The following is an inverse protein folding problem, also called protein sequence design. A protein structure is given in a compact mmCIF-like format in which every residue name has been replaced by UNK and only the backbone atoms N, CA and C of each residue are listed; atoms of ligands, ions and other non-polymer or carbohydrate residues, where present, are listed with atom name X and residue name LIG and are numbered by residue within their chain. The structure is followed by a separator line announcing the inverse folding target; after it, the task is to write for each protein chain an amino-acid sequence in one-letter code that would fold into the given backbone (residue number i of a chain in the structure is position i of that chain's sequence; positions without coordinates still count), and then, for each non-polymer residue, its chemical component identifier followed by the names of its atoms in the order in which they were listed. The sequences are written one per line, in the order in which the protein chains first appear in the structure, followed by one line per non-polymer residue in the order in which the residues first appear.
data_IF_398944588873
#
_entry.id   IF_398944588873
#
_cell.length_a   1.000
_cell.length_b   1.000
_cell.length_c   1.000
_cell.angle_alpha   90.00
_cell.angle_beta   90.00
_cell.angle_gamma   90.00
#
_symmetry.space_group_name_H-M   'P 1'
#
loop_
_entity.id
_entity.type
_entity.pdbx_description
1 polymer ?
#
# COMPACT_ATOMS: atom_id res chain seq x y z
N UNK A 1 22.09 -7.06 -6.40
CA UNK A 1 20.70 -6.84 -5.91
C UNK A 1 19.66 -6.17 -6.22
N UNK A 2 19.83 -4.75 -5.83
CA UNK A 2 19.22 -3.96 -6.28
C UNK A 2 19.92 -2.30 -6.53
N UNK A 3 20.73 -2.51 -7.81
CA UNK A 3 21.28 -2.12 -8.30
C UNK A 3 20.56 -1.73 -9.39
N UNK A 4 19.40 -0.40 -9.30
CA UNK A 4 18.67 -0.17 -10.60
C UNK A 4 18.30 0.81 -10.18
N UNK A 5 17.98 2.03 -11.09
CA UNK A 5 17.23 3.10 -11.00
C UNK A 5 16.00 3.23 -11.73
N UNK A 6 14.85 4.06 -11.53
CA UNK A 6 13.90 4.46 -12.57
C UNK A 6 13.82 5.47 -13.25
N UNK A 7 13.65 4.93 -14.63
CA UNK A 7 13.68 6.14 -15.72
C UNK A 7 12.16 6.23 -16.01
N UNK A 8 11.76 7.90 -15.56
CA UNK A 8 10.81 8.11 -15.91
C UNK A 8 10.14 8.48 -17.60
N UNK A 9 10.49 7.45 -17.85
CA UNK A 9 10.66 7.63 -19.58
C UNK A 9 9.04 7.71 -20.40
N UNK A 10 8.96 9.37 -20.92
CA UNK A 10 7.68 9.53 -21.48
C UNK A 10 6.91 8.49 -21.62
N UNK A 11 6.69 7.49 -22.74
CA UNK A 11 5.78 6.66 -22.89
C UNK A 11 5.69 5.97 -22.02
N UNK A 12 6.57 4.87 -21.43
CA UNK A 12 6.07 4.00 -20.58
C UNK A 12 7.65 4.00 -19.38
N UNK A 13 7.56 4.48 -18.44
CA UNK A 13 8.28 4.19 -17.26
C UNK A 13 9.10 2.80 -17.02
N UNK A 14 10.42 2.52 -16.39
CA UNK A 14 11.06 1.49 -16.39
C UNK A 14 12.05 1.30 -15.49
N UNK A 15 12.47 -0.04 -15.19
CA UNK A 15 13.28 0.05 -13.79
C UNK A 15 14.90 -0.32 -14.67
N UNK A 16 15.86 0.56 -15.09
CA UNK A 16 17.08 0.17 -15.72
C UNK A 16 18.10 -0.38 -14.71
N UNK A 17 19.01 -1.28 -14.70
CA UNK A 17 19.91 -1.73 -13.92
C UNK A 17 21.41 -0.72 -14.39
N UNK A 18 21.81 -0.52 -12.99
CA UNK A 18 22.61 0.83 -12.79
C UNK A 18 24.21 0.19 -14.02
N UNK A 19 24.84 0.27 -14.69
CA UNK A 19 25.86 0.41 -15.39
C UNK A 19 26.91 0.31 -14.24
N UNK A 20 28.09 -0.53 -14.35
CA UNK A 20 29.43 -0.25 -13.49
C UNK A 20 29.42 1.34 -13.32
N UNK A 21 29.79 1.72 -13.85
CA UNK A 21 30.18 3.26 -13.95
C UNK A 21 29.32 3.96 -13.83
N UNK A 22 27.98 3.98 -12.85
CA UNK A 22 27.07 5.04 -12.29
C UNK A 22 26.68 4.02 -11.60
N UNK A 23 27.18 2.86 -10.78
CA UNK A 23 26.76 2.21 -9.67
C UNK A 23 27.01 3.65 -7.83
N UNK A 24 25.91 4.07 -7.68
CA UNK A 24 25.94 5.17 -6.37
C UNK A 24 26.16 4.11 -5.36
N UNK A 25 26.56 5.24 -4.83
CA UNK A 25 27.23 4.13 -2.89
C UNK A 25 25.48 3.21 -2.66
N UNK A 26 24.99 2.30 -2.25
CA UNK A 26 24.09 1.50 -1.95
C UNK A 26 23.74 1.57 -0.46
N UNK A 27 25.31 2.18 -0.02
CA UNK A 27 24.99 1.92 1.77
C UNK A 27 26.01 3.36 2.22
N UNK A 28 25.20 4.08 2.52
CA UNK A 28 25.89 4.93 3.27
C UNK A 28 25.87 4.87 4.84
N UNK A 29 27.16 4.94 5.56
CA UNK A 29 27.27 4.88 6.82
C UNK A 29 27.56 6.56 7.41
N UNK A 30 26.99 7.04 8.37
CA UNK A 30 27.03 8.03 8.86
C UNK A 30 27.16 7.73 10.62
N UNK A 31 28.55 8.44 11.32
CA UNK A 31 28.50 8.34 12.61
C UNK A 31 28.07 9.90 12.76
N UNK A 32 27.51 9.33 13.99
CA UNK A 32 26.36 10.36 14.45
C UNK A 32 25.98 10.04 16.27
N UNK A 33 26.05 11.02 16.84
CA UNK A 33 25.58 10.63 18.02
C UNK A 33 23.70 10.95 17.88
N UNK A 34 23.34 11.80 17.49
CA UNK A 34 21.75 12.09 17.23
C UNK A 34 21.30 11.14 16.07
N UNK A 35 20.58 10.29 16.34
CA UNK A 35 20.68 9.04 14.83
C UNK A 35 18.96 9.52 14.67
N UNK A 36 18.22 10.10 15.39
CA UNK A 36 17.33 10.64 15.00
C UNK A 36 16.92 12.10 14.02
N UNK A 37 17.97 12.81 14.10
CA UNK A 37 18.36 14.18 13.13
C UNK A 37 18.04 13.45 11.96
N UNK A 38 19.75 12.73 12.18
CA UNK A 38 20.56 12.44 10.65
C UNK A 38 19.44 11.45 10.11
N UNK A 39 19.01 10.67 10.75
CA UNK A 39 17.68 9.61 9.93
C UNK A 39 16.65 10.49 9.17
N UNK A 40 16.18 11.92 9.54
CA UNK A 40 15.14 12.39 9.01
C UNK A 40 15.57 13.16 8.00
N UNK A 41 16.91 13.81 8.22
CA UNK A 41 17.60 14.38 6.86
C UNK A 41 17.78 13.32 5.49
N UNK A 42 18.43 12.01 5.99
CA UNK A 42 18.47 10.85 4.97
C UNK A 42 17.37 10.55 4.45
N UNK A 43 16.32 10.66 5.24
CA UNK A 43 14.55 10.04 4.46
C UNK A 43 14.15 11.38 3.75
N UNK A 44 14.98 12.22 4.05
CA UNK A 44 14.20 13.42 3.02
C UNK A 44 14.75 13.82 1.87
N UNK A 45 16.21 13.20 1.65
CA UNK A 45 16.68 13.05 0.33
C UNK A 45 16.21 12.69 -0.57
N UNK A 46 16.11 12.68 -1.85
CA UNK A 46 15.59 11.62 -3.07
C UNK A 46 15.58 10.25 -2.83
N UNK A 47 14.82 9.72 -3.13
CA UNK A 47 15.57 7.83 -3.63
C UNK A 47 15.59 7.95 -5.46
N UNK A 48 16.93 7.98 -5.17
CA UNK A 48 17.62 8.33 -6.86
C UNK A 48 17.67 6.43 -7.32
N UNK A 49 17.72 5.66 -6.01
CA UNK A 49 17.90 4.27 -6.50
C UNK A 49 16.79 3.52 -6.25
N UNK A 50 16.40 1.95 -6.72
CA UNK A 50 15.90 0.91 -5.98
C UNK A 50 15.78 0.93 -4.21
N UNK A 51 16.96 1.23 -3.81
CA UNK A 51 16.77 0.92 -2.50
C UNK A 51 17.94 1.52 -2.15
N UNK A 52 17.98 1.74 -1.04
CA UNK A 52 19.39 2.69 -0.46
C UNK A 52 19.44 1.82 1.35
N UNK A 53 20.67 2.08 1.36
CA UNK A 53 20.85 1.51 3.13
C UNK A 53 21.31 2.22 3.77
N UNK A 54 21.15 3.05 4.97
CA UNK A 54 21.80 4.26 5.83
C UNK A 54 22.16 3.24 7.01
N UNK A 55 23.86 3.27 7.79
CA UNK A 55 24.09 2.99 8.91
C UNK A 55 24.44 4.05 9.75
N UNK A 56 23.85 4.25 10.66
CA UNK A 56 23.73 5.37 11.69
C UNK A 56 24.64 4.46 12.81
N UNK A 57 26.07 4.82 12.96
CA UNK A 57 26.73 4.42 14.28
C UNK A 57 27.01 5.63 15.01
N UNK A 58 26.37 5.21 16.13
CA UNK A 58 26.49 5.86 17.98
C UNK A 58 28.26 5.17 18.56
N UNK A 59 28.38 5.88 19.65
CA UNK A 59 29.23 5.20 19.93
C UNK A 59 28.69 3.51 21.32
N UNK A 60 27.96 3.64 21.16
CA UNK A 60 27.38 2.36 21.50
C UNK A 60 26.12 1.43 20.66
N UNK A 61 25.92 1.61 19.62
CA UNK A 61 25.19 0.98 19.15
C UNK A 61 24.98 1.05 17.53
N UNK A 62 24.88 0.29 16.37
CA UNK A 62 24.45 0.80 14.73
C UNK A 62 23.27 0.92 14.60
N UNK A 63 22.10 1.73 14.01
CA UNK A 63 21.26 1.60 13.48
C UNK A 63 21.29 1.19 12.05
N UNK A 64 20.61 0.45 11.58
CA UNK A 64 20.37 0.22 10.56
C UNK A 64 19.13 0.57 9.75
N UNK A 65 19.04 1.20 8.74
CA UNK A 65 18.09 1.58 7.86
C UNK A 65 17.81 1.07 6.61
N UNK A 66 16.28 0.60 6.11
CA UNK A 66 16.32 0.81 4.96
C UNK A 66 15.07 1.34 3.78
N UNK A 67 15.56 1.69 3.08
CA UNK A 67 15.35 2.48 2.04
C UNK A 67 14.87 2.10 0.94
N UNK A 68 13.64 1.56 0.43
CA UNK A 68 12.83 1.11 -0.80
C UNK A 68 12.09 1.84 -1.33
N UNK A 69 12.23 1.87 -2.89
CA UNK A 69 11.01 2.09 -3.46
C UNK A 69 10.07 1.13 -3.52
N UNK A 70 8.98 2.13 -3.31
CA UNK A 70 7.62 0.93 -3.11
C UNK A 70 7.32 0.22 -4.46
N UNK A 71 7.55 1.04 -5.44
CA UNK A 71 7.04 0.53 -7.26
C UNK A 71 8.12 -1.38 -7.59
N UNK A 72 8.74 -1.06 -6.38
CA UNK A 72 9.91 -2.27 -6.23
C UNK A 72 9.13 -3.81 -4.82
N UNK A 73 8.71 -3.01 -4.24
CA UNK A 73 8.74 -3.85 -3.12
C UNK A 73 7.31 -3.86 -2.20
N UNK A 74 7.09 -4.74 -1.69
CA UNK A 74 6.03 -4.46 -0.62
C UNK A 74 6.29 -4.70 0.92
N UNK A 75 5.26 -4.43 2.01
CA UNK A 75 5.81 -4.72 2.83
C UNK A 75 5.97 -6.32 3.74
N UNK A 76 5.40 -7.20 2.47
CA UNK A 76 5.72 -8.67 2.83
C UNK A 76 7.10 -8.93 2.15
N UNK A 77 7.77 -8.56 1.19
CA UNK A 77 8.94 -8.57 0.75
C UNK A 77 10.07 -7.58 1.16
N UNK A 78 9.71 -6.66 1.85
CA UNK A 78 10.45 -5.67 2.70
C UNK A 78 10.54 -6.90 3.72
N UNK A 79 9.96 -7.30 4.67
CA UNK A 79 9.99 -8.30 5.68
C UNK A 79 10.93 -9.43 5.36
N UNK A 80 10.67 -10.05 4.22
CA UNK A 80 11.68 -11.48 3.67
C UNK A 80 13.36 -10.48 3.47
N UNK A 81 13.59 -9.48 2.92
CA UNK A 81 14.54 -8.73 2.70
C UNK A 81 15.33 -8.90 4.12
N UNK A 82 14.49 -7.82 4.86
CA UNK A 82 15.50 -7.96 6.43
C UNK A 82 15.73 -9.05 7.14
N UNK A 83 14.62 -10.35 7.26
CA UNK A 83 15.24 -11.30 7.57
C UNK A 83 16.54 -11.89 7.03
N UNK A 84 16.76 -11.82 5.65
CA UNK A 84 17.59 -12.63 4.69
C UNK A 84 18.95 -11.33 5.01
N UNK A 85 18.65 -10.75 5.14
CA UNK A 85 20.13 -9.85 5.43
C UNK A 85 20.44 -10.20 7.10
N UNK A 86 19.40 -9.87 8.26
CA UNK A 86 19.75 -10.42 9.19
C UNK A 86 20.31 -11.79 9.45
N UNK A 87 19.96 -12.78 8.60
CA UNK A 87 20.31 -13.86 8.60
C UNK A 87 21.74 -13.62 8.08
N UNK A 88 22.08 -13.40 7.23
CA UNK A 88 23.48 -13.11 6.26
C UNK A 88 24.37 -12.41 7.56
N UNK A 89 24.01 -11.12 7.87
CA UNK A 89 24.78 -10.94 8.92
C UNK A 89 25.24 -11.24 10.23
N UNK A 90 24.23 -12.32 10.80
CA UNK A 90 24.50 -13.36 12.02
C UNK A 90 25.59 -14.52 11.28
N UNK A 91 25.34 -14.61 10.11
CA UNK A 91 25.98 -15.89 10.07
C UNK A 91 27.57 -15.56 9.28
N UNK A 92 27.70 -14.41 9.12
CA UNK A 92 29.18 -13.95 8.70
C UNK A 92 29.36 -14.42 6.97
N UNK A 93 28.20 -14.54 6.58
CA UNK A 93 28.20 -15.06 5.15
C UNK A 93 27.83 -13.88 3.89
N UNK A 94 28.68 -14.19 3.07
CA UNK A 94 28.27 -13.71 1.78
C UNK A 94 26.92 -13.69 1.24
N UNK A 95 25.49 -13.19 1.42
CA UNK A 95 24.29 -13.80 -0.04
C UNK A 95 25.05 -14.07 -1.07
N UNK A 96 24.10 -15.26 -1.63
CA UNK A 96 24.40 -16.02 -2.21
C UNK A 96 24.26 -14.45 -3.71
N UNK A 97 25.22 -14.73 -4.13
CA UNK A 97 24.40 -13.71 -5.62
C UNK A 97 24.15 -13.81 -6.79
N UNK A 98 22.84 -14.47 -5.85
CA UNK A 98 21.21 -14.24 -6.96
C UNK A 98 21.12 -12.85 -7.34
N UNK A 99 21.38 -12.86 -8.67
CA UNK A 99 20.50 -11.55 -9.11
C UNK A 99 19.17 -12.09 -9.57
N UNK A 100 18.06 -11.52 -8.03
CA UNK A 100 16.80 -11.25 -8.63
C UNK A 100 16.58 -10.41 -9.83
N UNK A 101 15.67 -10.52 -10.55
CA UNK A 101 14.92 -9.87 -11.74
C UNK A 101 14.21 -9.06 -10.86
N UNK A 102 14.51 -8.14 -10.24
CA UNK A 102 13.12 -7.60 -9.25
C UNK A 102 12.47 -6.76 -10.45
N UNK A 103 12.25 -6.66 -11.55
CA UNK A 103 11.33 -5.94 -12.07
C UNK A 103 10.65 -6.36 -12.94
N UNK A 104 10.99 -7.34 -13.84
CA UNK A 104 10.11 -7.72 -14.86
C UNK A 104 9.21 -8.83 -14.28
N UNK A 105 8.80 -9.31 -13.18
CA UNK A 105 8.30 -10.58 -12.28
C UNK A 105 6.75 -10.16 -12.09
N UNK A 106 6.62 -8.85 -11.69
CA UNK A 106 5.18 -8.95 -10.63
C UNK A 106 3.86 -8.93 -11.62
N UNK A 107 4.14 -8.47 -12.70
CA UNK A 107 2.45 -8.91 -13.48
C UNK A 107 2.88 -10.12 -14.69
N UNK A 108 4.26 -10.35 -14.97
CA UNK A 108 3.94 -11.49 -15.20
C UNK A 108 4.16 -12.85 -14.26
N UNK A 109 4.52 -12.50 -13.21
CA UNK A 109 3.96 -13.84 -12.09
C UNK A 109 2.31 -13.95 -12.15
N UNK A 110 2.07 -12.81 -11.66
CA UNK A 110 0.05 -12.87 -11.99
C UNK A 110 -0.37 -13.25 -12.86
N UNK A 111 0.40 -12.76 -14.13
CA UNK A 111 0.07 -13.29 -15.30
C UNK A 111 0.08 -14.75 -15.46
N UNK A 112 1.33 -15.49 -15.11
CA UNK A 112 1.05 -17.28 -15.65
C UNK A 112 0.24 -17.54 -14.13
N UNK A 113 0.05 -16.62 -13.23
CA UNK A 113 -0.80 -17.13 -12.03
C UNK A 113 -2.27 -17.55 -12.89
N UNK A 114 -2.41 -16.29 -13.26
CA UNK A 114 -4.09 -16.15 -13.72
C UNK A 114 -4.40 -15.98 -14.93
N UNK A 115 -5.70 -17.09 -14.94
CA UNK A 115 -5.53 -17.28 -16.32
C UNK A 115 -5.97 -16.18 -17.47
N UNK A 116 -6.23 -16.52 -18.77
CA UNK A 116 -6.84 -15.64 -19.65
C UNK A 116 -8.05 -14.77 -19.55
N UNK A 117 -9.34 -15.85 -19.64
CA UNK A 117 -10.67 -15.56 -19.18
C UNK A 117 -10.68 -14.63 -17.68
N UNK A 118 -10.18 -15.55 -16.58
CA UNK A 118 -9.86 -14.68 -15.36
C UNK A 118 -9.95 -13.28 -15.81
N UNK A 119 -8.31 -12.34 -16.64
CA UNK A 119 -8.32 -11.32 -16.43
C UNK A 119 -9.16 -10.57 -17.63
N UNK A 120 -9.78 -11.44 -18.67
CA UNK A 120 -11.20 -10.74 -19.26
C UNK A 120 -11.91 -10.49 -18.55
N UNK A 121 -12.51 -11.42 -17.55
CA UNK A 121 -13.81 -10.88 -16.44
C UNK A 121 -13.14 -9.93 -15.50
N UNK A 122 -11.83 -9.83 -15.48
CA UNK A 122 -11.77 -9.12 -14.23
C UNK A 122 -11.89 -7.32 -14.99
N UNK A 123 -11.18 -7.03 -16.07
CA UNK A 123 -11.99 -6.11 -16.88
C UNK A 123 -12.77 -5.21 -17.25
N UNK A 124 -14.18 -6.52 -17.06
CA UNK A 124 -15.48 -6.35 -17.35
C UNK A 124 -15.73 -5.79 -15.83
N UNK A 125 -15.37 -6.32 -14.60
CA UNK A 125 -15.65 -6.38 -13.26
C UNK A 125 -15.13 -4.83 -13.08
N UNK A 126 -13.80 -4.45 -13.44
CA UNK A 126 -12.94 -3.30 -13.43
C UNK A 126 -14.06 -1.85 -13.75
N UNK A 127 -14.55 -2.67 -14.68
CA UNK A 127 -15.75 -1.23 -15.61
C UNK A 127 -16.88 -1.09 -14.87
N UNK A 128 -17.42 -2.44 -14.45
CA UNK A 128 -18.32 -2.41 -13.01
C UNK A 128 -18.66 -1.84 -12.15
N UNK A 129 -17.14 -2.01 -11.49
CA UNK A 129 -16.97 -0.90 -10.40
C UNK A 129 -17.25 0.46 -10.79
N UNK A 130 -18.52 1.13 -10.48
CA UNK A 130 -18.66 2.39 -10.72
C UNK A 130 -17.85 3.07 -9.90
N UNK A 131 -17.25 3.30 -9.55
CA UNK A 131 -16.28 4.08 -8.81
C UNK A 131 -17.00 5.53 -8.78
N UNK A 132 -17.40 5.82 -9.90
CA UNK A 132 -17.91 6.91 -9.92
C UNK A 132 -18.96 7.41 -8.80
N UNK A 133 -20.03 6.37 -9.13
CA UNK A 133 -21.83 6.02 -7.99
C UNK A 133 -21.23 5.87 -7.11
N UNK A 134 -20.36 5.17 -6.52
CA UNK A 134 -19.96 4.44 -5.61
C UNK A 134 -19.27 6.06 -4.66
N UNK A 135 -18.51 6.26 -4.99
CA UNK A 135 -17.70 8.00 -4.67
C UNK A 135 -18.97 8.82 -4.50
N UNK A 136 -19.89 9.42 -5.37
CA UNK A 136 -21.17 9.77 -4.76
C UNK A 136 -21.57 8.99 -3.91
N UNK A 137 -21.66 8.24 -3.49
CA UNK A 137 -22.54 7.70 -1.92
C UNK A 137 -21.40 7.64 -1.51
N UNK A 138 -20.30 8.16 -0.70
CA UNK A 138 -19.88 7.95 0.06
C UNK A 138 -20.01 9.37 1.45
N UNK A 139 -19.97 8.84 2.65
CA UNK A 139 -20.69 9.26 3.61
C UNK A 139 -19.77 10.62 4.17
N UNK A 140 -18.91 10.84 3.88
CA UNK A 140 -17.69 11.51 3.60
C UNK A 140 -16.74 11.69 3.09
N UNK A 141 -15.96 13.08 2.94
CA UNK A 141 -14.72 13.38 1.88
C UNK A 141 -14.20 14.04 3.06
N UNK A 142 -12.89 13.24 3.37
CA UNK A 142 -11.68 13.91 4.31
C UNK A 142 -11.37 15.20 3.99
N UNK A 143 -11.30 16.80 4.52
CA UNK A 143 -10.83 17.51 3.96
C UNK A 143 -9.31 17.39 3.00
N UNK A 144 -8.80 18.20 2.00
CA UNK A 144 -7.78 17.78 1.53
C UNK A 144 -6.62 18.30 2.94
N UNK A 145 -5.71 18.05 3.06
CA UNK A 145 -4.72 18.57 3.83
C UNK A 145 -3.97 19.60 3.23
N UNK A 146 -4.04 20.36 3.59
CA UNK A 146 -3.34 21.79 3.75
C UNK A 146 -1.75 21.81 3.59
N UNK A 147 -0.93 21.92 3.07
CA UNK A 147 0.43 22.56 3.27
C UNK A 147 0.65 23.47 4.62
N UNK A 148 -0.30 23.40 5.65
CA UNK A 148 -0.14 24.23 6.92
C UNK A 148 -0.96 23.53 7.69
N UNK A 149 -1.53 22.42 7.46
CA UNK A 149 -1.73 21.50 8.38
C UNK A 149 -1.31 20.71 9.15
N UNK A 150 -0.73 21.05 10.42
CA UNK A 150 -0.10 20.96 11.48
C UNK A 150 -0.19 19.43 11.75
N UNK A 151 -1.00 18.64 11.54
CA UNK A 151 -1.27 17.30 11.05
C UNK A 151 -0.32 16.26 10.19
N UNK A 152 -0.02 16.77 9.34
CA UNK A 152 0.86 16.62 7.85
C UNK A 152 1.78 15.40 8.25
N UNK A 153 2.25 15.11 9.79
CA UNK A 153 2.86 14.13 9.93
C UNK A 153 2.43 12.90 10.60
N UNK A 154 2.88 11.63 10.23
CA UNK A 154 2.24 10.39 10.83
C UNK A 154 2.19 10.51 12.67
N UNK A 155 0.91 10.65 13.25
CA UNK A 155 0.82 10.54 14.60
C UNK A 155 0.63 8.92 15.20
N UNK A 156 1.73 8.88 16.33
CA UNK A 156 1.93 7.48 16.57
C UNK A 156 0.86 6.82 17.95
N UNK A 157 -0.04 6.23 17.68
CA UNK A 157 -1.16 6.03 18.66
C UNK A 157 -0.37 4.71 19.39
N UNK A 158 -0.34 5.24 21.26
CA UNK A 158 0.10 4.08 21.91
C UNK A 158 -1.21 3.37 22.48
N UNK A 159 -1.52 1.93 21.96
CA UNK A 159 -2.41 1.65 22.83
C UNK A 159 -2.07 1.13 24.27
N UNK A 160 -2.48 0.86 25.02
CA UNK A 160 -2.49 0.34 26.89
C UNK A 160 -1.99 -0.89 26.52
N UNK A 161 -1.35 -1.29 27.52
CA UNK A 161 -0.36 -3.06 27.59
C UNK A 161 -2.11 -4.16 27.37
N UNK A 162 -1.63 -5.09 26.56
CA UNK A 162 -3.10 -5.85 26.63
C UNK A 162 -4.29 -5.77 25.76
N UNK A 163 -4.09 -4.45 25.02
CA UNK A 163 -5.12 -3.61 23.93
C UNK A 163 -5.32 -4.66 22.54
N UNK A 164 -4.17 -5.29 22.05
CA UNK A 164 -4.17 -6.05 20.73
C UNK A 164 -4.29 -7.57 21.19
N UNK A 165 -3.93 -8.16 22.42
CA UNK A 165 -4.77 -9.39 22.96
C UNK A 165 -6.19 -8.93 23.00
N UNK A 166 -6.56 -8.38 23.58
CA UNK A 166 -8.24 -7.92 23.74
C UNK A 166 -8.69 -8.03 22.53
N UNK A 167 -8.56 -6.99 21.17
CA UNK A 167 -8.80 -6.93 19.97
C UNK A 167 -8.98 -8.33 19.37
N UNK A 168 -7.40 -9.08 19.09
CA UNK A 168 -7.52 -10.20 18.75
C UNK A 168 -8.52 -11.32 19.27
N UNK A 169 -8.41 -11.36 21.05
CA UNK A 169 -9.51 -12.58 21.19
C UNK A 169 -11.00 -12.01 20.45
N UNK A 170 -11.35 -10.83 20.79
CA UNK A 170 -12.72 -10.31 19.84
C UNK A 170 -12.88 -10.67 18.47
N UNK A 171 -11.92 -10.32 17.89
CA UNK A 171 -11.65 -10.79 16.66
C UNK A 171 -11.96 -12.74 16.29
N UNK A 172 -11.29 -13.35 17.26
CA UNK A 172 -10.89 -14.14 17.11
C UNK A 172 -12.81 -15.03 17.42
N UNK A 173 -13.12 -14.67 19.03
CA UNK A 173 -14.63 -15.14 19.10
C UNK A 173 -16.05 -14.49 17.94
N UNK A 174 -15.88 -13.52 17.60
CA UNK A 174 -16.52 -13.18 16.44
C UNK A 174 -16.11 -13.66 15.01
N UNK A 175 -15.25 -14.68 15.07
CA UNK A 175 -14.37 -15.28 13.64
C UNK A 175 -14.16 -14.55 12.52
N UNK A 176 -13.68 -13.32 12.83
CA UNK A 176 -12.88 -12.40 11.92
C UNK A 176 -11.22 -12.45 12.57
N UNK A 177 -10.85 -11.09 11.25
CA UNK A 177 -9.44 -10.87 11.69
C UNK A 177 -8.88 -10.02 12.19
N UNK A 178 -8.19 -9.56 12.51
CA UNK A 178 -7.52 -8.27 13.65
C UNK A 178 -7.50 -7.39 12.30
N UNK A 179 -7.44 -7.02 11.50
CA UNK A 179 -7.54 -6.50 10.50
C UNK A 179 -9.16 -5.72 10.21
N UNK A 180 -10.05 -6.57 9.94
CA UNK A 180 -11.61 -6.38 10.43
C UNK A 180 -12.05 -5.63 11.71
N UNK A 181 -11.65 -6.37 12.87
CA UNK A 181 -11.85 -5.71 14.08
C UNK A 181 -11.21 -4.29 13.89
N UNK A 182 -10.13 -3.95 13.57
CA UNK A 182 -9.67 -2.45 13.66
C UNK A 182 -10.54 -1.68 12.49
N UNK A 183 -10.56 -2.15 11.64
CA UNK A 183 -11.31 -1.18 10.41
C UNK A 183 -13.38 -1.34 10.90
N UNK A 184 -13.35 -1.96 11.66
CA UNK A 184 -14.99 -2.06 12.21
C UNK A 184 -14.43 -0.68 13.40
N UNK A 185 -14.01 -0.65 14.44
CA UNK A 185 -13.21 0.22 15.69
C UNK A 185 -13.16 1.21 14.84
N UNK A 186 -12.80 1.65 13.96
CA UNK A 186 -11.81 2.86 12.74
C UNK A 186 -13.37 3.23 12.41
N UNK A 187 -14.09 2.62 11.87
CA UNK A 187 -15.64 2.93 11.03
C UNK A 187 -16.61 3.91 12.50
N UNK A 188 -16.68 3.20 13.60
CA UNK A 188 -17.25 3.58 14.75
C UNK A 188 -16.20 5.02 14.93
N UNK A 189 -15.40 5.02 15.33
CA UNK A 189 -14.85 6.46 15.75
C UNK A 189 -15.22 7.56 14.88
N UNK A 190 -14.64 7.23 13.47
CA UNK A 190 -15.30 8.34 12.55
C UNK A 190 -16.73 8.39 12.64
N UNK A 191 -17.45 7.62 12.94
CA UNK A 191 -19.21 8.13 12.93
C UNK A 191 -19.23 9.33 14.27
N UNK A 192 -18.25 8.95 14.59
CA UNK A 192 -18.48 9.61 16.80
C UNK A 192 -17.86 11.16 16.11
N UNK A 193 -16.60 11.24 15.44
CA UNK A 193 -16.53 12.05 15.29
C UNK A 193 -16.47 12.99 14.00
N UNK A 194 -17.13 12.50 12.84
CA UNK A 194 -17.60 13.43 11.69
C UNK A 194 -18.64 12.86 11.33
N UNK A 195 -19.41 13.97 10.76
CA UNK A 195 -20.93 14.13 10.46
C UNK A 195 -21.15 13.56 9.68
N UNK A 196 -21.98 12.17 9.68
CA UNK A 196 -21.93 11.97 7.71
C UNK A 196 -23.49 11.55 7.54
N UNK A 197 -23.28 12.11 6.40
CA UNK A 197 -24.58 11.80 5.62
C UNK A 197 -25.31 11.04 5.38
N UNK A 198 -27.24 11.06 5.81
CA UNK A 198 -27.87 10.13 6.53
C UNK A 198 -27.87 9.24 5.22
N UNK A 199 -27.80 7.71 4.79
CA UNK A 199 -28.13 6.90 4.20
C UNK A 199 -27.14 6.53 2.74
N UNK A 200 -25.89 7.17 3.74
CA UNK A 200 -24.61 7.32 2.72
C UNK A 200 -23.20 5.66 3.54
N UNK A 201 -22.21 5.42 2.48
CA UNK A 201 -21.72 4.49 2.94
C UNK A 201 -20.40 4.89 3.28
N UNK A 202 -19.53 4.11 4.43
CA UNK A 202 -18.19 4.62 4.65
C UNK A 202 -17.43 3.51 3.74
N UNK A 203 -16.69 4.35 2.98
CA UNK A 203 -15.63 4.01 2.04
C UNK A 203 -14.81 3.39 2.90
N UNK A 204 -14.16 1.74 2.59
CA UNK A 204 -12.66 1.02 3.40
C UNK A 204 -11.90 0.57 2.36
N UNK A 205 -10.91 0.42 2.58
CA UNK A 205 -9.89 -0.50 1.41
C UNK A 205 -9.17 -0.92 2.27
N UNK A 206 -9.18 -2.41 1.76
CA UNK A 206 -8.47 -3.43 2.33
C UNK A 206 -7.35 -3.58 1.48
N UNK A 207 -6.01 -4.17 1.97
CA UNK A 207 -4.42 -4.46 1.22
C UNK A 207 -4.36 -5.56 0.90
N UNK A 208 -4.85 -6.52 0.09
CA UNK A 208 -4.68 -7.71 -0.08
C UNK A 208 -3.37 -8.30 -0.70
N UNK A 209 -2.82 -9.68 -0.33
CA UNK A 209 -1.78 -9.88 -0.28
C UNK A 209 -1.73 -10.85 -1.87
N UNK A 210 -1.59 -10.68 -3.25
CA UNK A 210 -1.83 -11.49 -4.06
C UNK A 210 -0.53 -12.44 -4.12
N UNK A 211 0.27 -12.54 -3.73
CA UNK A 211 0.93 -13.65 -3.31
C UNK A 211 0.00 -15.29 -3.20
N UNK A 212 -0.94 -14.98 -2.58
CA UNK A 212 -1.75 -15.96 -2.60
C UNK A 212 -2.15 -16.82 -3.70
N UNK A 213 -1.94 -15.88 -5.38
CA UNK A 213 -2.25 -16.39 -6.24
C UNK A 213 -1.28 -16.89 -7.11
N UNK A 214 0.07 -16.81 -6.53
CA UNK A 214 1.37 -17.42 -6.77
C UNK A 214 1.55 -19.00 -6.20
N UNK A 215 2.03 -20.02 -7.04
CA UNK A 215 2.59 -21.20 -6.71
C UNK A 215 3.36 -20.84 -5.12
N UNK A 216 2.93 -22.15 -4.75
CA UNK A 216 3.84 -22.20 -3.08
C UNK A 216 5.60 -21.64 -3.38
N UNK A 217 6.25 -22.29 -4.14
CA UNK A 217 7.61 -21.92 -4.20
C UNK A 217 7.62 -20.60 -4.90
N UNK A 218 6.62 -19.93 -5.05
CA UNK A 218 6.83 -18.34 -5.70
C UNK A 218 6.61 -17.34 -4.85
N UNK A 219 5.92 -17.73 -3.46
CA UNK A 219 5.17 -17.01 -2.57
C UNK A 219 6.31 -16.02 -1.73
N UNK A 220 7.39 -16.60 -1.80
CA UNK A 220 8.38 -16.26 -0.38
C UNK A 220 9.75 -14.72 -1.40
N UNK A 221 8.97 -14.80 -3.12
CA UNK A 221 9.91 -13.61 -3.24
C UNK A 221 10.22 -12.23 -2.67
N UNK A 222 11.28 -12.17 -2.45
CA UNK A 222 11.64 -10.82 -1.90
C UNK A 222 11.96 -9.23 -2.60
N UNK A 223 11.13 -9.42 -4.06
CA UNK A 223 11.67 -8.09 -4.34
C UNK A 223 10.48 -8.14 -5.47
N UNK A 224 9.39 -8.03 -4.73
CA UNK A 224 7.90 -7.89 -5.77
C UNK A 224 6.90 -6.84 -5.07
N UNK A 225 5.82 -5.72 -5.74
CA UNK A 225 5.09 -5.31 -5.23
C UNK A 225 3.91 -5.95 -5.47
N UNK A 226 3.21 -7.10 -5.03
CA UNK A 226 1.70 -7.98 -4.86
C UNK A 226 1.00 -7.31 -3.60
N UNK A 227 0.81 -6.35 -3.98
CA UNK A 227 -0.53 -5.72 -3.35
C UNK A 227 -1.62 -5.45 -4.26
N UNK A 228 -2.72 -5.99 -3.84
CA UNK A 228 -4.46 -5.30 -4.02
C UNK A 228 -4.80 -5.21 -3.63
N UNK A 229 -6.44 -4.90 -3.73
CA UNK A 229 -7.42 -4.48 -2.85
C UNK A 229 -8.46 -4.64 -2.82
N UNK A 230 -9.13 -4.68 -1.66
CA UNK A 230 -10.50 -4.57 -1.83
C UNK A 230 -11.10 -4.07 -1.13
N UNK A 231 -12.35 -3.66 -1.36
CA UNK A 231 -13.21 -2.66 -1.05
C UNK A 231 -14.88 -2.91 0.00
N UNK A 232 -14.99 -2.46 1.31
CA UNK A 232 -16.06 -2.07 1.51
C UNK A 232 -17.08 -0.91 2.07
N UNK A 233 -18.03 -1.34 1.99
CA UNK A 233 -19.04 0.17 1.97
C UNK A 233 -19.55 -0.11 3.26
N UNK A 234 -19.63 0.66 4.08
CA UNK A 234 -20.64 0.59 5.60
C UNK A 234 -21.54 1.47 5.61
N UNK A 235 -22.65 1.27 5.44
CA UNK A 235 -23.53 1.54 5.82
C UNK A 235 -23.62 2.35 6.91
N UNK A 236 -24.11 3.83 7.26
CA UNK A 236 -23.93 4.73 8.54
C UNK A 236 -25.07 4.07 9.61
N UNK A 237 -26.44 3.48 8.57
CA UNK A 237 -27.46 3.10 9.27
C UNK A 237 -27.12 1.32 10.28
N UNK A 238 -26.11 0.32 9.63
CA UNK A 238 -26.17 -0.89 9.93
C UNK A 238 -24.87 -0.83 10.81
N UNK A 239 -23.96 -0.33 10.76
CA UNK A 239 -22.41 -0.10 11.33
C UNK A 239 -22.59 0.34 12.37
N UNK A 240 -23.99 0.77 13.58
CA UNK A 240 -23.99 1.05 14.94
C UNK A 240 -23.26 0.38 16.10
N UNK A 241 -22.72 -0.56 15.73
CA UNK A 241 -21.68 -1.47 17.37
C UNK A 241 -21.21 -2.10 16.26
N UNK A 242 -20.28 -2.65 17.51
CA UNK A 242 -18.68 -3.03 16.71
C UNK A 242 -19.23 -4.48 16.07
N UNK A 243 -20.24 -5.33 16.59
CA UNK A 243 -20.86 -6.79 16.10
C UNK A 243 -21.21 -6.46 14.68
N UNK A 244 -22.20 -5.73 14.48
CA UNK A 244 -23.13 -4.85 13.43
C UNK A 244 -21.68 -4.59 12.13
N UNK A 245 -20.70 -3.75 13.03
CA UNK A 245 -20.00 -3.58 11.25
C UNK A 245 -18.83 -4.45 11.12
N UNK A 246 -18.50 -5.67 12.32
CA UNK A 246 -17.79 -6.80 12.20
C UNK A 246 -18.55 -7.72 10.84
N UNK A 247 -19.69 -8.04 11.48
CA UNK A 247 -21.12 -8.36 10.34
C UNK A 247 -20.83 -8.18 9.08
N UNK A 248 -20.92 -6.85 8.76
CA UNK A 248 -21.11 -6.65 7.56
C UNK A 248 -19.89 -6.33 6.62
N UNK A 249 -18.77 -6.08 7.12
CA UNK A 249 -17.23 -6.33 6.85
C UNK A 249 -17.19 -7.68 6.40
N UNK A 250 -17.33 -8.50 7.43
CA UNK A 250 -16.85 -9.53 6.60
C UNK A 250 -17.78 -10.38 5.20
N UNK A 251 -19.50 -10.31 5.69
CA UNK A 251 -20.38 -10.52 4.79
C UNK A 251 -19.89 -9.65 3.39
N UNK A 252 -19.56 -8.83 2.88
CA UNK A 252 -19.07 -7.94 1.92
C UNK A 252 -17.83 -8.24 1.74
N UNK A 253 -16.55 -8.88 2.93
CA UNK A 253 -15.50 -9.60 2.31
C UNK A 253 -15.51 -11.00 1.82
N UNK A 254 -16.74 -11.66 2.47
CA UNK A 254 -16.94 -12.89 1.59
C UNK A 254 -17.76 -12.62 0.87
N UNK A 255 -18.38 -12.16 0.36
CA UNK A 255 -18.95 -11.91 -0.83
C UNK A 255 -17.88 -12.02 -2.19
N UNK A 256 -16.84 -11.00 -2.13
CA UNK A 256 -15.67 -10.91 -2.50
C UNK A 256 -14.49 -12.21 -2.69
N UNK A 257 -14.70 -13.03 -1.60
CA UNK A 257 -13.52 -13.82 -1.33
C UNK A 257 -13.61 -15.24 -2.53
N UNK A 258 -13.99 -14.92 -3.54
CA UNK A 258 -14.29 -15.88 -4.64
C UNK A 258 -12.42 -15.61 -5.40
N UNK A 259 -12.44 -16.27 -7.02
CA UNK A 259 -10.81 -16.46 -7.26
C UNK A 259 -10.46 -15.17 -7.41
N UNK A 260 -10.79 -14.02 -7.54
CA UNK A 260 -10.80 -12.74 -8.09
C UNK A 260 -10.37 -11.61 -6.76
N UNK A 261 -10.72 -12.29 -5.45
CA UNK A 261 -11.08 -11.43 -4.46
C UNK A 261 -8.89 -10.37 -4.65
N UNK A 262 -9.10 -9.08 -4.47
CA UNK A 262 -7.93 -8.37 -4.60
C UNK A 262 -7.11 -7.81 -6.05
N UNK A 263 -7.76 -8.76 -6.84
CA UNK A 263 -7.43 -8.42 -8.29
C UNK A 263 -8.15 -7.71 -9.01
N UNK A 264 -9.45 -6.94 -8.77
CA UNK A 264 -9.80 -6.49 -9.63
C UNK A 264 -9.71 -4.88 -9.94
N UNK A 265 -8.98 -4.11 -8.26
CA UNK A 265 -8.20 -3.35 -8.17
C UNK A 265 -6.72 -3.54 -7.84
N UNK A 266 -6.25 -4.82 -8.87
CA UNK A 266 -5.11 -4.31 -9.21
C UNK A 266 -4.58 -4.31 -10.68
N UNK A 267 -2.98 -3.96 -10.89
CA UNK A 267 -2.32 -3.72 -11.76
C UNK A 267 -2.45 -4.73 -13.12
N UNK A 268 -3.07 -5.97 -12.54
CA UNK A 268 -3.45 -6.59 -14.18
C UNK A 268 -4.74 -6.80 -14.93
N UNK A 269 -5.43 -5.77 -14.91
CA UNK A 269 -6.24 -5.23 -15.99
C UNK A 269 -5.18 -4.55 -16.90
N UNK A 270 -4.67 -3.69 -16.51
CA UNK A 270 -3.63 -2.47 -17.33
C UNK A 270 -2.80 -3.22 -18.17
N UNK A 271 -2.76 -4.77 -17.69
CA UNK A 271 -1.75 -5.54 -18.33
C UNK A 271 -2.31 -6.25 -19.32
N UNK A 272 -3.56 -6.19 -19.80
CA UNK A 272 -3.78 -7.08 -20.76
C UNK A 272 -3.15 -6.67 -22.36
N UNK A 273 -3.28 -7.67 -22.99
CA UNK A 273 -1.99 -7.51 -24.13
C UNK A 273 -2.36 -5.90 -24.98
N UNK A 274 -4.20 -6.27 -25.32
CA UNK A 274 -4.80 -4.91 -26.37
C UNK A 274 -4.86 -3.63 -25.15
N UNK A 275 -5.01 -3.87 -24.56
CA UNK A 275 -4.97 -2.87 -23.02
C UNK A 275 -3.29 -1.87 -23.57
N UNK A 276 -2.39 -3.29 -23.07
CA UNK A 276 -0.90 -3.17 -22.91
C UNK A 276 -0.64 -2.04 -24.12
N UNK A 277 -0.80 -2.32 -25.36
CA UNK A 277 -0.68 -2.11 -26.82
C UNK A 277 -1.32 -0.49 -26.66
N UNK A 278 -2.49 -0.27 -26.60
CA UNK A 278 -3.12 0.47 -26.36
C UNK A 278 -2.72 2.22 -25.77
N UNK A 279 -1.90 1.71 -23.92
CA UNK A 279 -1.29 2.36 -23.19
C UNK A 279 -0.12 3.10 -24.11
N UNK A 280 0.66 1.96 -25.06
CA UNK A 280 1.81 2.14 -25.67
C UNK A 280 1.85 3.29 -26.57
N UNK A 281 0.50 3.64 -27.22
CA UNK A 281 0.38 4.94 -27.95
C UNK A 281 -0.44 6.31 -27.08
N UNK A 282 -0.14 6.03 -26.07
CA UNK A 282 -0.74 7.42 -24.83
C UNK A 282 0.30 7.40 -24.53
N UNK A 283 1.22 8.80 -24.21
CA UNK A 283 1.93 9.23 -23.65
C UNK A 283 1.63 9.09 -21.97
N UNK A 284 2.50 8.44 -21.51
CA UNK A 284 2.43 8.37 -20.00
C UNK A 284 1.96 9.58 -19.12
N UNK A 285 2.71 10.39 -19.94
CA UNK A 285 2.61 12.51 -19.29
C UNK A 285 0.75 12.60 -19.52
N UNK A 286 0.22 12.39 -20.75
CA UNK A 286 -1.05 12.47 -19.97
C UNK A 286 -1.80 11.59 -19.82
N UNK A 287 -1.44 10.41 -19.61
CA UNK A 287 -2.55 9.40 -18.50
C UNK A 287 -2.10 10.01 -16.82
N UNK A 288 -0.85 10.69 -16.48
CA UNK A 288 -0.48 11.18 -15.62
C UNK A 288 -0.88 12.51 -15.00
N UNK A 289 -1.29 13.64 -16.41
CA UNK A 289 -2.29 14.54 -15.90
C UNK A 289 -3.88 14.48 -15.95
N UNK A 290 -3.98 13.14 -16.75
CA UNK A 290 -5.74 12.55 -16.16
C UNK A 290 -5.84 12.56 -15.05
N UNK A 291 -5.07 11.48 -14.82
CA UNK A 291 -4.86 10.85 -13.14
C UNK A 291 -4.83 12.30 -11.79
N UNK A 292 -4.05 12.80 -12.39
CA UNK A 292 -3.77 14.05 -11.46
C UNK A 292 -5.08 15.13 -11.56
N UNK A 293 -6.05 15.16 -12.57
CA UNK A 293 -7.46 15.52 -12.69
C UNK A 293 -8.56 14.98 -12.11
N UNK A 294 -8.02 13.77 -12.14
CA UNK A 294 -9.19 12.92 -11.31
C UNK A 294 -8.90 13.02 -9.63
N UNK A 295 -7.57 13.52 -9.28
CA UNK A 295 -6.84 13.72 -7.60
C UNK A 295 -7.69 14.66 -7.61
N UNK A 296 -8.91 15.18 -7.63
CA UNK A 296 -10.01 16.07 -7.00
C UNK A 296 -9.96 17.33 -7.23
N UNK A 297 -11.21 17.89 -7.74
CA UNK A 297 -12.26 19.40 -7.39
C UNK A 297 -12.25 19.19 -5.89
N UNK A 298 -11.49 18.66 -5.10
CA UNK A 298 -11.42 18.89 -3.65
C UNK A 298 -12.40 20.74 -3.07
N UNK A 299 -11.84 21.79 -4.11
CA UNK A 299 -12.11 22.93 -3.98
C UNK A 299 -13.83 23.54 -4.04
N UNK A 300 -14.84 22.37 -4.28
CA UNK A 300 -16.38 22.66 -4.19
C UNK A 300 -16.77 22.44 -3.02
N UNK A 301 -16.08 21.90 -1.74
CA UNK A 301 -16.91 20.93 -0.47
C UNK A 301 -16.57 22.43 0.11
N UNK A 302 -17.38 23.40 0.58
CA UNK A 302 -16.81 24.33 2.14
C UNK A 302 -16.26 23.66 2.86
N UNK A 303 -15.55 24.57 3.65
CA UNK A 303 -14.56 24.09 4.66
C UNK A 303 -15.71 23.98 5.94
N UNK A 304 -15.31 22.56 6.69
CA UNK A 304 -16.13 22.12 7.75
C UNK A 304 -15.67 23.09 8.51
N UNK A 305 -16.61 23.87 9.16
CA UNK A 305 -15.70 24.77 10.19
C UNK A 305 -14.83 23.83 11.24
N UNK A 306 -13.97 24.35 12.12
CA UNK A 306 -12.70 23.53 13.02
C UNK A 306 -14.04 23.45 14.28
N UNK A 307 -14.67 21.50 14.41
CA UNK A 307 -15.70 21.14 15.76
C UNK A 307 -14.90 22.48 16.98
N UNK A 308 -15.71 23.36 16.88
CA UNK A 308 -16.00 24.06 18.10
C UNK A 308 -15.86 22.77 19.52
N UNK A 309 -14.53 23.39 19.94
CA UNK A 309 -14.34 22.30 21.05
C UNK A 309 -15.44 22.40 22.02
N UNK A 310 -16.33 21.31 21.95
CA UNK A 310 -17.21 21.22 23.24
C UNK A 310 -16.58 19.96 24.29
N UNK A 311 -16.84 20.29 25.53
CA UNK A 311 -16.26 19.63 26.35
C UNK A 311 -14.75 19.43 26.71
#
# INVERSE_FOLDING_TARGET
MWDYHFVDHWMTPYWEANSRARRRELISVQRTEDVATSLREWLSRPLEQAATVGVFRTSSRDTVCFRVDHRLADATSLRLFVAAVAKHYRAGSTPPQADAPIVRRTPRLLRRAVSRDMRRNLLSESRKLDYRERRRNAAFVLPAATDTDPNTFPRQLHYPAGAVAQLTARAMRDRATINMAIQAALTLAIRDVIPLKPGREIPQQHLVDLRRYLPLEERDIAACMLIGAAQTWLSDQHATSMEAALSEIRQQLNAQRGPKFGLVISPLPADLPFIRVGLRWIPYRMIRRGMRRVRVDCRRFPPVSPLAAHG
#
